data_IF_288585283655
#
_entry.id   IF_288585283655
#
_cell.length_a   1.000
_cell.length_b   1.000
_cell.length_c   1.000
_cell.angle_alpha   90.00
_cell.angle_beta   90.00
_cell.angle_gamma   90.00
#
_symmetry.space_group_name_H-M   'P 1'
#
loop_
_entity.id
_entity.type
_entity.pdbx_description
1 polymer ?
#
# COMPACT_ATOMS: atom_id res chain seq x y z
N UNK A 1 -28.47 -25.65 1.32
CA UNK A 1 -28.40 -24.21 -0.29
C UNK A 1 -27.70 -23.31 0.04
N UNK A 2 -29.16 -22.30 1.10
CA UNK A 2 -29.19 -20.69 0.91
C UNK A 2 -28.04 -20.60 2.36
N UNK A 3 -27.86 -21.72 3.10
CA UNK A 3 -26.79 -21.28 4.41
C UNK A 3 -25.00 -20.80 3.65
N UNK A 4 -25.21 -22.52 2.72
CA UNK A 4 -23.65 -22.22 2.54
C UNK A 4 -23.44 -21.07 1.18
N UNK A 5 -24.33 -20.80 0.60
CA UNK A 5 -24.60 -19.38 -0.66
C UNK A 5 -23.75 -18.07 0.58
N UNK A 6 -24.65 -17.73 1.57
CA UNK A 6 -24.66 -16.81 2.53
C UNK A 6 -23.20 -17.38 3.28
N UNK A 7 -22.76 -18.07 3.23
CA UNK A 7 -20.99 -18.22 3.97
C UNK A 7 -20.24 -17.99 3.34
N UNK A 8 -20.84 -18.44 2.04
CA UNK A 8 -19.47 -18.10 0.72
C UNK A 8 -19.37 -16.30 -0.23
N UNK A 9 -20.98 -15.91 0.31
CA UNK A 9 -20.85 -14.33 0.24
C UNK A 9 -20.01 -14.11 1.17
N UNK A 10 -20.23 -14.25 2.46
CA UNK A 10 -19.67 -13.30 3.44
C UNK A 10 -17.69 -13.52 3.55
N UNK A 11 -17.85 -15.32 3.03
CA UNK A 11 -16.44 -15.33 3.06
C UNK A 11 -15.51 -14.38 1.92
N UNK A 12 -16.14 -14.00 0.72
CA UNK A 12 -15.73 -13.30 0.01
C UNK A 12 -15.45 -11.81 0.35
N UNK A 13 -16.70 -11.17 1.19
CA UNK A 13 -16.60 -9.82 1.31
C UNK A 13 -15.59 -9.50 2.30
N UNK A 14 -15.66 -10.81 3.40
CA UNK A 14 -14.21 -10.63 3.91
C UNK A 14 -12.61 -10.39 3.24
N UNK A 15 -12.56 -11.01 2.19
CA UNK A 15 -11.71 -11.32 1.81
C UNK A 15 -11.55 -10.06 1.26
N UNK A 16 -11.64 -9.14 0.64
CA UNK A 16 -11.76 -7.81 -0.36
C UNK A 16 -11.77 -6.99 1.29
N UNK A 17 -12.17 -6.81 1.76
CA UNK A 17 -12.32 -6.22 3.16
C UNK A 17 -10.63 -5.80 3.93
N UNK A 18 -10.21 -7.32 3.71
CA UNK A 18 -8.93 -7.74 4.51
C UNK A 18 -8.01 -7.01 3.27
N UNK A 19 -7.85 -7.44 1.93
CA UNK A 19 -6.89 -6.65 1.19
C UNK A 19 -6.68 -4.86 1.03
N UNK A 20 -8.43 -4.25 1.41
CA UNK A 20 -8.80 -2.68 1.95
C UNK A 20 -8.21 -2.27 2.96
N UNK A 21 -7.88 -3.11 4.13
CA UNK A 21 -7.75 -2.75 4.80
C UNK A 21 -6.11 -2.71 5.24
N UNK A 22 -5.22 -3.71 4.57
CA UNK A 22 -3.71 -3.39 4.49
C UNK A 22 -3.72 -2.33 3.47
N UNK A 23 -4.00 -2.11 2.46
CA UNK A 23 -3.89 -0.66 1.82
C UNK A 23 -4.66 0.59 2.44
N UNK A 24 -5.24 0.48 3.33
CA UNK A 24 -5.67 1.90 4.56
C UNK A 24 -4.62 1.52 5.09
N UNK A 25 -4.32 0.79 6.62
CA UNK A 25 -3.23 0.58 7.27
C UNK A 25 -1.93 1.47 6.40
N UNK A 26 -1.61 1.10 5.27
CA UNK A 26 -1.11 1.58 4.43
C UNK A 26 -0.39 2.90 4.18
N UNK A 27 -1.77 3.23 3.91
CA UNK A 27 -2.20 4.92 3.59
C UNK A 27 -2.11 5.68 4.47
N UNK A 28 -2.76 5.00 6.38
CA UNK A 28 -3.10 5.74 7.08
C UNK A 28 -1.29 5.81 7.74
N UNK A 29 -0.04 5.06 7.80
CA UNK A 29 0.92 5.28 8.03
C UNK A 29 1.19 5.96 7.63
N UNK A 30 1.17 6.75 6.13
CA UNK A 30 2.13 7.63 5.80
C UNK A 30 0.92 8.90 6.01
N UNK A 31 0.25 8.98 5.89
CA UNK A 31 -0.72 10.31 6.29
C UNK A 31 -0.09 10.76 7.63
N UNK A 32 -0.20 9.83 8.87
CA UNK A 32 -0.01 10.26 10.03
C UNK A 32 1.38 10.73 10.24
N UNK A 33 2.36 10.06 9.35
CA UNK A 33 4.05 10.47 9.31
C UNK A 33 4.02 11.73 9.29
N UNK A 34 3.90 12.30 8.19
CA UNK A 34 3.91 13.53 7.27
C UNK A 34 3.86 14.58 8.39
N UNK A 35 2.51 14.11 9.39
CA UNK A 35 2.66 15.21 10.79
C UNK A 35 3.63 14.99 12.11
N UNK A 36 4.61 14.01 11.88
CA UNK A 36 5.35 13.97 12.75
C UNK A 36 7.01 14.26 12.30
N UNK A 37 7.06 14.68 11.14
CA UNK A 37 8.41 15.40 10.52
C UNK A 37 8.99 16.12 11.25
N UNK A 38 8.68 16.80 11.59
CA UNK A 38 9.38 18.20 12.96
C UNK A 38 10.29 17.58 14.03
N UNK A 39 9.12 16.34 14.68
CA UNK A 39 9.94 15.83 15.35
C UNK A 39 11.07 14.58 15.28
N UNK A 40 10.53 14.09 14.00
CA UNK A 40 11.73 12.82 13.43
C UNK A 40 12.63 13.74 13.01
N UNK A 41 12.67 14.80 12.39
CA UNK A 41 14.05 15.88 12.16
C UNK A 41 15.25 16.52 13.25
N UNK A 42 14.59 16.45 14.77
CA UNK A 42 15.31 17.27 15.70
C UNK A 42 15.99 15.61 16.02
N UNK A 43 14.92 14.27 16.02
CA UNK A 43 15.38 13.45 16.69
C UNK A 43 16.72 12.83 16.03
N UNK A 44 16.69 12.94 14.79
CA UNK A 44 17.80 12.16 13.98
C UNK A 44 18.57 13.48 13.08
N UNK A 45 18.47 14.47 13.85
CA UNK A 45 19.09 15.49 13.55
C UNK A 45 19.08 15.56 11.88
N UNK A 46 18.00 15.85 10.86
CA UNK A 46 18.07 15.45 9.70
C UNK A 46 17.05 16.71 9.02
N UNK A 47 17.53 17.05 7.56
CA UNK A 47 16.90 18.15 7.18
C UNK A 47 15.20 18.02 6.81
N UNK A 48 14.61 18.62 6.17
CA UNK A 48 13.50 18.26 5.43
C UNK A 48 13.57 17.43 4.27
N UNK A 49 14.53 17.73 3.61
CA UNK A 49 14.80 17.43 2.54
C UNK A 49 15.41 16.19 2.84
N UNK A 50 15.77 15.52 3.81
CA UNK A 50 16.49 14.27 3.88
C UNK A 50 14.97 13.73 4.46
N UNK A 51 14.16 14.00 5.97
CA UNK A 51 13.03 13.15 6.32
C UNK A 51 12.34 12.27 5.37
N UNK A 52 12.17 13.95 3.87
CA UNK A 52 11.39 13.87 3.10
C UNK A 52 11.07 12.22 2.31
N UNK A 53 12.31 11.73 2.44
CA UNK A 53 12.98 10.71 1.88
C UNK A 53 12.01 9.69 2.27
N UNK A 54 11.50 9.74 3.14
CA UNK A 54 10.71 8.62 3.82
C UNK A 54 9.17 8.31 3.19
N UNK A 55 8.80 9.33 2.79
CA UNK A 55 7.79 9.74 1.82
C UNK A 55 7.49 8.90 0.21
N UNK A 56 8.85 10.36 -0.14
CA UNK A 56 8.94 9.75 -1.31
C UNK A 56 9.75 8.51 -2.00
N UNK A 57 10.62 7.93 -1.35
CA UNK A 57 10.87 6.70 -1.12
C UNK A 57 10.01 5.63 -1.41
N UNK A 58 8.78 5.45 -0.16
CA UNK A 58 8.16 4.62 0.16
C UNK A 58 7.30 5.02 -1.45
N UNK A 59 6.75 6.09 -1.73
CA UNK A 59 5.84 6.17 -3.06
C UNK A 59 6.18 6.20 -3.81
N UNK A 60 7.74 5.93 -4.65
CA UNK A 60 8.50 4.92 -5.54
C UNK A 60 8.20 3.47 -5.33
N UNK A 61 8.26 2.99 -4.28
CA UNK A 61 8.58 1.64 -3.94
C UNK A 61 6.93 1.43 -4.15
N UNK A 62 5.59 1.65 -3.95
CA UNK A 62 4.84 1.54 -4.47
C UNK A 62 4.62 1.39 -5.51
N UNK A 63 5.42 2.67 -6.32
CA UNK A 63 4.65 2.53 -7.44
C UNK A 63 5.62 1.48 -8.86
N UNK A 64 6.78 0.96 -8.64
CA UNK A 64 7.35 0.21 -8.92
C UNK A 64 6.72 -1.67 -8.92
N UNK A 65 6.24 -1.52 -7.69
CA UNK A 65 5.37 -2.74 -6.54
C UNK A 65 3.95 -2.93 -7.83
N UNK A 66 3.43 -2.16 -7.77
CA UNK A 66 1.87 -1.86 -8.48
C UNK A 66 2.50 -2.23 -10.02
N UNK A 67 3.51 -1.78 -10.89
CA UNK A 67 3.69 -2.05 -11.99
C UNK A 67 3.66 -3.78 -12.05
N UNK A 68 4.78 -3.99 -11.18
CA UNK A 68 4.90 -5.31 -11.06
C UNK A 68 3.90 -6.22 -10.67
N UNK A 69 3.15 -5.70 -10.12
CA UNK A 69 1.79 -6.52 -9.68
C UNK A 69 1.11 -7.13 -10.83
N UNK A 70 1.23 -6.30 -11.95
CA UNK A 70 0.41 -7.39 -12.96
C UNK A 70 1.36 -9.03 -13.64
N UNK A 71 2.41 -9.04 -13.22
CA UNK A 71 3.26 -10.20 -13.15
C UNK A 71 3.22 -11.06 -12.39
N UNK A 72 2.76 -10.33 -10.93
CA UNK A 72 2.81 -10.85 -9.89
C UNK A 72 1.71 -11.78 -9.66
N UNK A 73 0.60 -11.39 -10.22
CA UNK A 73 -0.81 -11.49 -10.09
C UNK A 73 -0.89 -12.76 -11.24
N UNK A 74 -0.23 -12.99 -12.35
CA UNK A 74 -0.37 -14.24 -13.08
C UNK A 74 0.57 -15.36 -12.34
N UNK A 75 1.78 -14.93 -11.86
CA UNK A 75 2.77 -15.99 -10.92
C UNK A 75 2.29 -16.64 -9.71
N UNK A 76 1.53 -15.48 -8.79
CA UNK A 76 0.93 -16.09 -7.46
C UNK A 76 0.11 -15.75 -7.22
N UNK A 77 -0.60 -16.79 -6.69
CA UNK A 77 -1.68 -16.68 -6.00
C UNK A 77 -2.03 -15.92 -4.54
N UNK A 78 -3.69 -15.09 -5.07
CA UNK A 78 -4.05 -14.29 -4.52
C UNK A 78 -3.86 -14.43 -2.70
N UNK A 79 -3.48 -15.35 -1.88
CA UNK A 79 -3.05 -15.79 -0.90
C UNK A 79 -1.34 -15.12 -0.70
N UNK A 80 -0.85 -15.59 -1.38
CA UNK A 80 0.47 -15.67 -1.58
C UNK A 80 0.95 -13.95 -1.36
N UNK A 81 -0.07 -13.39 -2.89
CA UNK A 81 0.49 -11.86 -2.58
C UNK A 81 -0.10 -10.90 -0.85
N UNK A 82 -1.15 -11.48 -0.81
CA UNK A 82 -1.85 -10.70 0.71
C UNK A 82 -0.86 -11.44 1.49
N UNK A 83 -0.56 -12.59 1.91
CA UNK A 83 0.63 -13.03 3.00
C UNK A 83 2.03 -12.26 2.69
N UNK A 84 2.63 -12.08 1.57
CA UNK A 84 3.68 -11.20 1.04
C UNK A 84 3.46 -9.47 1.51
N UNK A 85 2.45 -9.02 1.16
CA UNK A 85 1.71 -7.62 1.29
C UNK A 85 1.86 -7.54 2.98
N UNK A 86 1.44 -9.03 3.70
CA UNK A 86 0.98 -8.12 5.55
C UNK A 86 2.29 -8.64 5.94
N UNK A 87 2.94 -9.47 5.63
CA UNK A 87 4.48 -9.97 6.37
C UNK A 87 5.80 -8.69 5.35
N UNK A 88 5.52 -7.86 4.80
CA UNK A 88 6.21 -7.43 4.43
C UNK A 88 5.74 -5.78 4.91
N UNK A 89 4.58 -5.35 5.16
CA UNK A 89 4.46 -4.28 5.72
C UNK A 89 4.61 -4.31 7.38
N UNK A 90 4.38 -5.38 8.17
CA UNK A 90 4.55 -5.74 9.49
C UNK A 90 6.08 -5.73 9.75
N UNK A 91 6.75 -6.76 8.64
CA UNK A 91 8.30 -5.87 9.16
C UNK A 91 9.58 -5.13 9.09
N UNK A 92 8.88 -4.42 7.69
CA UNK A 92 9.18 -2.63 7.52
C UNK A 92 8.38 -2.16 8.69
N UNK A 93 7.14 -2.44 8.70
CA UNK A 93 6.99 -1.08 10.36
C UNK A 93 7.81 -1.57 11.15
N UNK A 94 7.97 -3.30 11.74
CA UNK A 94 8.67 -3.46 12.91
C UNK A 94 10.40 -2.28 12.83
N UNK A 95 11.11 -2.93 12.03
CA UNK A 95 12.31 -2.49 11.38
C UNK A 95 12.17 -0.56 11.95
N UNK A 96 10.87 -0.07 11.25
CA UNK A 96 10.69 1.57 11.30
C UNK A 96 10.54 2.16 12.68
N UNK A 97 9.58 1.20 13.90
CA UNK A 97 9.40 1.07 14.77
C UNK A 97 10.57 1.23 15.60
N UNK A 98 11.75 0.43 15.26
CA UNK A 98 12.78 0.71 16.35
C UNK A 98 14.11 1.36 16.07
N UNK A 99 14.13 2.03 14.62
CA UNK A 99 15.39 2.24 13.60
C UNK A 99 15.71 3.44 14.61
N UNK A 100 17.03 2.99 14.61
CA UNK A 100 18.09 4.43 15.44
C UNK A 100 18.31 5.39 14.90
N UNK A 101 18.12 5.53 13.64
CA UNK A 101 18.66 6.30 12.51
C UNK A 101 17.73 6.37 11.46
N UNK A 102 18.25 7.49 11.32
CA UNK A 102 17.30 7.84 9.20
C UNK A 102 17.31 6.49 8.70
N UNK A 103 18.91 6.37 7.84
CA UNK A 103 18.74 4.90 7.06
C UNK A 103 18.11 3.81 7.01
N UNK A 104 18.42 3.56 8.97
CA UNK A 104 17.19 2.25 8.65
C UNK A 104 15.52 2.58 8.74
N UNK A 105 15.22 3.83 9.36
CA UNK A 105 14.12 3.98 9.10
C UNK A 105 14.07 4.04 7.62
N UNK A 106 14.38 4.93 6.71
CA UNK A 106 14.14 4.73 4.91
C UNK A 106 13.81 3.26 4.48
N UNK A 107 15.07 1.73 5.12
CA UNK A 107 14.79 0.74 4.85
C UNK A 107 13.77 0.31 5.41
N UNK A 108 12.84 0.58 6.29
CA UNK A 108 11.74 -0.05 6.97
C UNK A 108 11.10 0.67 5.95
N UNK A 109 10.96 2.05 6.00
CA UNK A 109 9.71 2.40 4.96
C UNK A 109 9.68 2.02 3.61
N UNK A 110 10.79 1.60 3.11
CA UNK A 110 10.91 1.02 1.44
C UNK A 110 10.16 -0.46 1.90
N UNK A 111 10.54 -1.22 2.92
CA UNK A 111 10.10 -2.16 3.30
C UNK A 111 8.66 -2.91 2.75
N UNK A 112 8.04 -1.59 4.30
CA UNK A 112 6.98 -1.41 3.87
C UNK A 112 6.10 -1.25 3.52
N UNK A 113 6.69 -0.61 1.91
CA UNK A 113 5.81 -0.50 0.89
C UNK A 113 5.36 -1.71 0.10
N UNK A 114 5.87 -2.89 -0.02
CA UNK A 114 5.55 -4.02 -0.09
C UNK A 114 3.49 -4.08 0.14
N UNK A 115 3.29 -3.53 1.33
CA UNK A 115 2.07 -3.58 2.00
C UNK A 115 1.07 -3.18 0.97
N UNK A 116 0.71 -1.62 1.17
CA UNK A 116 0.28 -0.74 0.48
C UNK A 116 0.33 -1.22 -1.69
N UNK A 117 1.73 -1.36 -1.88
CA UNK A 117 1.72 -1.62 -3.42
C UNK A 117 0.80 -2.74 -3.82
N UNK A 118 0.93 -3.98 -3.11
CA UNK A 118 0.55 -5.09 -3.39
C UNK A 118 -1.09 -5.27 -3.04
N UNK A 119 -1.33 -5.12 -1.74
CA UNK A 119 -2.91 -5.24 -1.25
C UNK A 119 -3.70 -4.00 -2.31
N UNK A 120 -3.59 -2.84 -2.57
CA UNK A 120 -4.57 -2.48 -3.50
C UNK A 120 -4.79 -2.92 -5.20
N UNK A 121 -3.56 -3.17 -5.79
CA UNK A 121 -4.13 -4.03 -6.58
C UNK A 121 -4.79 -5.78 -6.83
N UNK A 122 -4.64 -6.38 -5.66
CA UNK A 122 -5.05 -7.38 -5.25
C UNK A 122 -6.29 -6.92 -4.94
N UNK A 123 -7.28 -6.18 -4.25
CA UNK A 123 -8.72 -5.65 -4.11
C UNK A 123 -9.34 -6.12 -5.00
N UNK A 124 -8.98 -5.23 -6.30
CA UNK A 124 -9.08 -5.16 -7.95
C UNK A 124 -9.14 -6.82 -8.36
N UNK A 125 -8.60 -7.07 -8.16
CA UNK A 125 -7.94 -8.76 -8.38
C UNK A 125 -9.10 -9.56 -8.13
N UNK A 126 -9.52 -9.55 -6.63
CA UNK A 126 -10.30 -10.40 -5.53
C UNK A 126 -11.61 -10.02 -5.76
N UNK A 127 -12.23 -8.70 -6.45
CA UNK A 127 -13.24 -8.15 -6.28
C UNK A 127 -13.59 -8.72 -8.30
N UNK A 128 -13.02 -8.78 -8.56
CA UNK A 128 -12.89 -9.51 -10.40
C UNK A 128 -12.89 -10.72 -10.45
N UNK A 129 -12.55 -11.54 -9.64
CA UNK A 129 -12.93 -13.00 -9.47
C UNK A 129 -13.58 -13.90 -8.75
N UNK A 130 -13.80 -13.35 -7.87
CA UNK A 130 -15.02 -14.03 -6.80
C UNK A 130 -16.41 -13.08 -6.33
N UNK A 131 -16.39 -11.75 -7.34
CA UNK A 131 -17.87 -11.67 -6.87
C UNK A 131 -18.22 -11.09 -8.52
N UNK A 132 -19.56 -11.55 -8.55
CA UNK A 132 -20.32 -11.12 -9.65
C UNK A 132 -20.58 -9.75 -10.08
N UNK A 133 -19.97 -10.09 -11.64
CA UNK A 133 -20.03 -9.09 -12.78
C UNK A 133 -20.56 -7.18 -12.07
N UNK A 134 -22.05 -7.78 -12.31
CA UNK A 134 -23.12 -6.94 -11.76
C UNK A 134 -22.88 -6.07 -10.60
N UNK A 135 -22.48 -6.60 -9.69
CA UNK A 135 -21.37 -5.78 -7.95
C UNK A 135 -20.15 -5.32 -8.18
N UNK A 136 -19.43 -5.55 -9.20
CA UNK A 136 -18.01 -5.03 -9.17
C UNK A 136 -17.88 -3.63 -8.72
N UNK A 137 -18.45 -2.63 -9.17
CA UNK A 137 -18.64 -1.30 -8.70
C UNK A 137 -18.96 -1.27 -7.19
N UNK A 138 -19.77 -2.00 -6.82
CA UNK A 138 -20.36 -1.95 -4.93
C UNK A 138 -19.22 -2.08 -4.24
N UNK A 139 -18.30 -3.50 -4.87
CA UNK A 139 -17.56 -3.83 -3.52
C UNK A 139 -16.27 -2.86 -4.18
N UNK A 140 -15.86 -2.88 -5.19
CA UNK A 140 -15.07 -1.79 -5.53
C UNK A 140 -15.25 -0.38 -4.86
N UNK A 141 -16.18 0.32 -4.79
CA UNK A 141 -16.89 1.29 -4.09
C UNK A 141 -16.83 1.13 -2.24
N UNK A 142 -17.29 0.04 -2.15
CA UNK A 142 -17.00 -0.10 -0.53
C UNK A 142 -15.16 -0.40 0.02
N UNK A 143 -14.92 -0.81 -0.76
CA UNK A 143 -13.22 -0.81 -0.63
C UNK A 143 -12.49 0.21 -0.66
N UNK A 144 -12.80 0.66 -1.52
CA UNK A 144 -12.58 2.38 -2.01
C UNK A 144 -12.91 3.58 -0.89
N UNK A 145 -13.76 3.17 -0.34
CA UNK A 145 -14.37 4.12 0.87
C UNK A 145 -13.59 3.36 2.03
N UNK A 146 -13.21 2.39 2.54
CA UNK A 146 -12.12 2.49 3.19
C UNK A 146 -10.83 3.03 3.51
N UNK A 147 -10.27 2.56 2.00
CA UNK A 147 -9.20 2.93 2.05
C UNK A 147 -9.40 4.38 1.74
N UNK A 148 -10.15 5.22 1.38
CA UNK A 148 -10.40 6.60 1.42
C UNK A 148 -10.65 7.50 2.67
N UNK A 149 -10.91 6.72 3.95
CA UNK A 149 -10.95 6.98 4.61
C UNK A 149 -9.36 7.19 5.75
N UNK A 150 -8.33 6.69 5.47
CA UNK A 150 -7.25 6.80 5.66
C UNK A 150 -6.56 8.01 5.52
N UNK A 151 -6.64 8.77 4.51
CA UNK A 151 -6.03 10.32 4.48
C UNK A 151 -6.63 11.28 5.78
N UNK A 152 -7.94 11.27 6.39
CA UNK A 152 -8.70 11.74 6.72
C UNK A 152 -8.79 11.70 7.82
N UNK A 153 -8.09 10.07 8.51
CA UNK A 153 -7.61 9.83 9.93
C UNK A 153 -6.57 9.67 9.90
N UNK A 154 -5.52 10.33 8.79
CA UNK A 154 -4.04 10.09 9.09
C UNK A 154 -3.54 10.97 10.32
N UNK A 155 -3.81 12.51 9.92
CA UNK A 155 -3.00 13.20 10.47
C UNK A 155 -3.99 13.17 11.88
N UNK A 156 -5.04 13.13 12.30
CA UNK A 156 -5.40 12.91 13.41
C UNK A 156 -4.93 11.72 14.46
N UNK A 157 -4.68 10.73 13.89
CA UNK A 157 -4.26 9.63 14.64
C UNK A 157 -2.31 9.78 14.76
N UNK A 158 -1.66 10.45 13.74
CA UNK A 158 -0.38 10.68 13.97
C UNK A 158 -0.36 11.73 14.87
N UNK A 159 -1.28 12.48 15.09
CA UNK A 159 -1.13 14.06 16.26
C UNK A 159 -1.08 13.21 17.34
N UNK A 160 -2.54 13.06 17.49
CA UNK A 160 -2.41 12.25 19.09
C UNK A 160 -1.55 11.06 19.52
N UNK A 161 -1.30 10.14 18.65
CA UNK A 161 0.03 9.62 18.70
C UNK A 161 0.96 9.83 19.25
N UNK A 162 1.86 10.85 18.88
CA UNK A 162 2.87 11.56 18.79
C UNK A 162 2.85 12.56 20.02
N UNK A 163 1.59 13.22 20.36
CA UNK A 163 1.19 13.81 21.23
C UNK A 163 1.68 12.89 22.47
N UNK A 164 0.67 12.03 22.65
CA UNK A 164 0.64 11.49 24.00
C UNK A 164 1.66 10.54 24.68
N UNK A 165 2.21 9.91 22.76
CA UNK A 165 3.42 9.10 23.29
C UNK A 165 4.50 8.94 22.20
N UNK A 166 4.53 8.39 21.45
CA UNK A 166 5.44 9.04 20.85
C UNK A 166 5.57 8.45 19.09
N UNK A 167 6.16 9.06 18.10
CA UNK A 167 6.17 8.75 16.61
C UNK A 167 6.25 7.21 16.72
N UNK A 168 7.19 6.74 16.72
CA UNK A 168 7.12 5.10 17.18
C UNK A 168 6.24 4.03 17.29
N UNK A 169 5.19 4.80 17.83
CA UNK A 169 3.95 4.43 18.48
C UNK A 169 3.19 4.05 17.19
N UNK A 170 2.93 4.86 16.10
CA UNK A 170 2.14 4.93 14.47
C UNK A 170 2.60 3.43 14.51
N UNK A 171 3.95 3.29 14.38
CA UNK A 171 4.43 1.58 13.56
C UNK A 171 4.10 0.37 14.55
N UNK A 172 4.24 0.97 15.81
CA UNK A 172 3.41 -0.42 16.24
C UNK A 172 1.86 -0.61 16.48
N UNK A 173 1.12 0.45 16.40
CA UNK A 173 -0.01 0.57 16.18
C UNK A 173 -0.39 -0.30 14.89
N UNK A 174 0.02 0.24 13.60
CA UNK A 174 -0.42 -0.08 12.45
C UNK A 174 0.16 -1.89 12.33
N UNK A 175 1.50 -1.90 13.34
CA UNK A 175 1.50 -3.45 12.77
C UNK A 175 0.86 -4.23 13.61
N UNK A 176 0.31 -3.84 14.80
CA UNK A 176 -0.81 -4.44 15.88
C UNK A 176 -1.94 -4.79 14.07
N UNK A 177 -2.69 -3.55 14.63
CA UNK A 177 -3.75 -4.04 13.03
C UNK A 177 -3.34 -4.68 12.12
N UNK A 178 -2.19 -4.81 11.21
CA UNK A 178 -1.74 -5.48 9.96
C UNK A 178 -1.66 -6.83 10.40
N UNK A 179 -1.28 -6.85 12.04
CA UNK A 179 -1.36 -8.97 12.34
C UNK A 179 -2.95 -8.97 12.33
N UNK A 180 -3.80 -8.13 12.72
CA UNK A 180 -5.56 -8.95 13.23
C UNK A 180 -5.80 -8.67 11.63
N UNK A 181 -5.57 -7.98 10.31
CA UNK A 181 -5.92 -8.45 9.12
C UNK A 181 -5.29 -9.22 8.88
N UNK A 182 -4.23 -9.66 8.86
CA UNK A 182 -3.32 -11.22 8.77
C UNK A 182 -4.10 -12.26 9.35
N UNK A 183 -4.35 -11.96 9.86
CA UNK A 183 -4.56 -13.57 10.96
C UNK A 183 -6.23 -13.70 10.43
N UNK A 184 -7.11 -12.45 10.18
CA UNK A 184 -8.06 -12.88 9.98
C UNK A 184 -8.50 -13.04 8.24
N UNK A 185 -7.63 -12.26 7.55
CA UNK A 185 -7.79 -12.91 6.11
C UNK A 185 -7.18 -14.32 5.20
N UNK A 186 -5.95 -14.74 6.19
CA UNK A 186 -5.21 -15.40 5.61
C UNK A 186 -6.36 -16.94 5.59
N UNK A 187 -7.21 -17.19 6.55
CA UNK A 187 -8.43 -18.49 6.45
C UNK A 187 -8.98 -17.98 5.13
N UNK A 188 -9.46 -16.77 5.07
CA UNK A 188 -10.68 -16.31 4.30
C UNK A 188 -10.32 -16.10 2.73
N UNK A 189 -8.87 -15.72 2.52
CA UNK A 189 -8.39 -15.40 0.98
C UNK A 189 -7.88 -16.83 0.65
N UNK A 190 -8.63 -17.32 -0.23
CA UNK A 190 -8.34 -18.52 -0.66
C UNK A 190 -7.35 -18.37 -2.23
N UNK A 191 -7.12 -20.31 -2.84
CA UNK A 191 -6.71 -19.88 -4.18
C UNK A 191 -7.69 -19.84 -5.19
N UNK A 192 -8.02 -18.64 -5.52
CA UNK A 192 -9.17 -18.28 -6.74
C UNK A 192 -8.61 -18.32 -8.41
N UNK A 193 -7.38 -18.98 -9.01
CA UNK A 193 -6.74 -19.04 -10.27
C UNK A 193 -6.12 -20.60 -10.24
N UNK A 194 -5.74 -21.16 -11.00
CA UNK A 194 -5.18 -21.59 -11.90
C UNK A 194 -3.54 -20.77 -12.04
N UNK A 195 -2.39 -21.16 -11.93
CA UNK A 195 -1.38 -20.20 -12.57
C UNK A 195 -0.67 -20.06 -13.40
N UNK A 196 -0.67 -19.64 -14.28
CA UNK A 196 -0.32 -19.45 -15.66
C UNK A 196 1.14 -19.04 -15.26
N UNK A 197 1.98 -19.99 -16.13
CA UNK A 197 3.65 -20.06 -16.19
C UNK A 197 4.17 -19.04 -17.20
N UNK A 198 3.33 -17.87 -17.00
CA UNK A 198 3.83 -16.32 -17.74
C UNK A 198 5.01 -16.19 -17.24
N UNK A 199 5.36 -15.75 -18.35
CA UNK A 199 7.12 -14.93 -18.35
C UNK A 199 7.16 -13.84 -18.37
N UNK A 200 7.85 -13.04 -17.65
CA UNK A 200 8.01 -11.84 -17.34
C UNK A 200 8.34 -11.08 -18.65
N UNK A 201 6.73 -10.56 -18.76
CA UNK A 201 6.56 -9.68 -19.95
C UNK A 201 7.40 -7.98 -19.93
N UNK A 202 8.95 -8.23 -20.31
CA UNK A 202 9.89 -7.08 -20.47
C UNK A 202 9.73 -6.02 -21.08
N UNK A 203 9.28 -5.99 -22.20
CA UNK A 203 8.32 -5.05 -23.04
C UNK A 203 7.53 -4.73 -22.56
N UNK A 204 6.44 -5.26 -21.98
CA UNK A 204 5.67 -4.45 -21.41
C UNK A 204 5.60 -3.62 -20.44
N UNK A 205 6.66 -4.07 -19.50
CA UNK A 205 7.37 -3.20 -18.13
C UNK A 205 8.10 -2.29 -18.97
N UNK A 206 9.05 -2.37 -19.70
CA UNK A 206 9.77 -1.21 -20.63
C UNK A 206 8.86 0.05 -21.32
N UNK A 207 7.78 -0.77 -21.65
CA UNK A 207 6.90 0.13 -22.22
C UNK A 207 6.12 1.46 -21.43
N UNK A 208 5.64 0.50 -20.06
CA UNK A 208 4.74 1.21 -19.27
C UNK A 208 5.52 2.18 -18.48
N UNK A 209 7.08 2.03 -18.18
CA UNK A 209 8.07 2.61 -17.51
C UNK A 209 8.57 3.82 -18.35
N UNK A 210 8.62 3.65 -19.53
CA UNK A 210 9.00 4.68 -20.67
C UNK A 210 7.61 5.62 -20.55
N UNK A 211 6.07 5.22 -20.42
CA UNK A 211 5.43 6.07 -20.70
C UNK A 211 5.12 6.99 -18.98
N UNK A 212 5.12 6.28 -18.66
CA UNK A 212 4.90 7.15 -16.69
C UNK A 212 6.31 8.23 -16.45
N UNK A 213 7.55 7.83 -17.09
CA UNK A 213 8.69 8.80 -17.59
C UNK A 213 7.65 9.89 -18.26
N UNK A 214 7.63 9.45 -19.44
CA UNK A 214 7.47 10.91 -20.36
C UNK A 214 6.17 11.59 -19.91
N UNK A 215 5.64 10.90 -19.27
CA UNK A 215 3.99 11.66 -18.89
C UNK A 215 4.70 12.31 -17.44
N UNK A 216 5.19 12.12 -16.31
CA UNK A 216 6.32 12.32 -15.23
C UNK A 216 7.00 13.79 -15.65
N UNK A 217 7.68 13.50 -16.83
CA UNK A 217 8.41 14.29 -17.76
C UNK A 217 7.50 15.49 -17.90
N UNK A 218 6.01 15.29 -18.81
CA UNK A 218 5.23 16.55 -19.39
C UNK A 218 4.70 17.30 -18.11
N UNK A 219 4.12 16.36 -17.38
CA UNK A 219 3.74 17.50 -15.92
C UNK A 219 4.63 18.31 -15.67
N UNK A 220 6.00 17.44 -15.53
CA UNK A 220 6.83 19.01 -14.75
C UNK A 220 6.65 20.08 -15.62
N UNK A 221 7.28 19.50 -16.85
CA UNK A 221 7.26 20.94 -17.87
C UNK A 221 5.86 21.43 -17.63
N UNK A 222 5.06 21.35 -17.98
CA UNK A 222 3.38 21.97 -17.58
C UNK A 222 3.67 22.96 -16.39
N UNK A 223 4.13 21.86 -14.80
CA UNK A 223 4.34 22.60 -13.94
C UNK A 223 5.35 23.94 -13.57
N UNK A 224 6.50 23.51 -14.31
CA UNK A 224 7.49 24.73 -14.65
C UNK A 224 7.51 25.54 -15.30
N UNK A 225 6.37 26.06 -15.96
CA UNK A 225 5.57 26.74 -17.45
C UNK A 225 6.32 26.34 -18.41
N UNK A 226 5.51 26.22 -19.58
CA UNK A 226 6.01 26.12 -21.12
C UNK A 226 7.25 27.07 -20.88
N UNK A 227 8.04 26.45 -20.78
CA UNK A 227 9.49 26.98 -20.92
C UNK A 227 9.43 27.90 -22.21
N UNK A 228 9.60 29.07 -22.18
CA UNK A 228 9.62 30.28 -22.93
C UNK A 228 10.65 30.15 -24.32
N UNK A 229 9.73 29.99 -25.36
CA UNK A 229 10.83 29.29 -26.40
C UNK A 229 11.84 30.80 -26.93
N UNK A 230 11.81 31.61 -26.22
CA UNK A 230 12.95 32.51 -26.80
C UNK A 230 13.72 32.90 -25.45
N UNK A 231 14.64 32.12 -25.27
CA UNK A 231 15.84 32.49 -24.62
C UNK A 231 17.22 31.37 -24.63
#
# INVERSE_FOLDING_TARGET
MKEEIMKKSTKNILAVLSAAFISFVGILTETSLNVTFPTMMKEFNVTLDTIQWTTTGYLLMIAIIMICSSYLNDRFTAKQLFITACVGFMVGSVISAIAPNFPILLLGRLISALGAGLSTPLIFNLVTEIMPRSKWGVYMGIAGLVVAMAPTLGPAFGGITTYYLNWRWIFAFVTIFALIVFVAGTPVIGKYHDQVKSSFDYLSFITLAAAFITLTLGVNQITNGLANPLL
#
